data_IF_941511496270
#
_entry.id   IF_941511496270
#
_cell.length_a   1.000
_cell.length_b   1.000
_cell.length_c   1.000
_cell.angle_alpha   90.00
_cell.angle_beta   90.00
_cell.angle_gamma   90.00
#
_symmetry.space_group_name_H-M   'P 1'
#
loop_
_entity.id
_entity.type
_entity.pdbx_description
1 polymer ?
#
# COMPACT_ATOMS: atom_id res chain seq x y z
N UNK A 1 18.44 -6.23 39.73
CA UNK A 1 18.29 -5.34 38.79
C UNK A 1 18.69 -5.97 37.80
N UNK A 2 18.40 -5.91 36.13
CA UNK A 2 19.07 -6.43 35.07
C UNK A 2 20.72 -5.45 35.24
N UNK A 3 22.02 -6.31 34.79
CA UNK A 3 23.44 -5.84 34.75
C UNK A 3 23.14 -5.05 33.70
N UNK A 4 24.41 -4.15 33.68
CA UNK A 4 24.24 -3.07 32.38
C UNK A 4 24.73 -3.69 31.11
N UNK A 5 23.76 -3.32 30.10
CA UNK A 5 24.03 -4.22 28.81
C UNK A 5 25.25 -2.90 27.98
N UNK A 6 26.06 -3.71 27.60
CA UNK A 6 26.70 -2.85 26.04
C UNK A 6 26.28 -3.70 25.10
N UNK A 7 25.54 -2.34 24.74
CA UNK A 7 24.53 -2.08 23.43
C UNK A 7 25.19 -1.93 21.95
N UNK A 8 26.62 -1.71 22.20
CA UNK A 8 27.75 -1.64 21.14
C UNK A 8 27.81 -3.24 20.94
N UNK A 9 28.11 -3.81 21.61
CA UNK A 9 28.68 -5.44 21.39
C UNK A 9 27.10 -6.23 20.98
N UNK A 10 25.94 -5.90 21.37
CA UNK A 10 24.35 -6.40 21.24
C UNK A 10 23.97 -6.14 20.06
N UNK A 11 24.57 -5.06 19.54
CA UNK A 11 24.24 -4.28 17.82
C UNK A 11 25.31 -5.05 16.81
N UNK A 12 25.98 -5.57 17.51
CA UNK A 12 27.07 -6.66 16.43
C UNK A 12 26.43 -7.91 16.61
N UNK A 13 25.71 -8.26 17.03
CA UNK A 13 25.10 -9.74 17.76
C UNK A 13 24.37 -10.31 16.11
N UNK A 14 24.65 -11.53 15.62
CA UNK A 14 22.92 -11.75 15.55
C UNK A 14 21.85 -11.80 16.50
N UNK A 15 20.42 -11.67 15.79
CA UNK A 15 19.15 -11.79 16.04
C UNK A 15 19.50 -13.09 17.82
N UNK A 16 19.88 -14.11 16.84
CA UNK A 16 19.75 -15.09 18.43
C UNK A 16 20.51 -15.12 19.01
N UNK A 17 21.97 -14.75 18.78
CA UNK A 17 22.80 -14.36 20.07
C UNK A 17 22.54 -12.87 20.80
N UNK A 18 22.03 -12.02 20.05
CA UNK A 18 21.24 -11.13 21.09
C UNK A 18 20.71 -11.62 21.85
N UNK A 19 19.51 -11.81 21.18
CA UNK A 19 18.32 -12.18 22.72
C UNK A 19 19.12 -13.26 23.60
N UNK A 20 20.04 -14.16 23.42
CA UNK A 20 20.82 -15.05 24.08
C UNK A 20 21.34 -13.99 25.31
N UNK A 21 22.56 -13.24 24.66
CA UNK A 21 22.87 -11.75 25.25
C UNK A 21 22.00 -11.42 25.87
N UNK A 22 20.94 -11.21 25.79
CA UNK A 22 19.74 -10.23 26.54
C UNK A 22 19.22 -11.02 27.97
N UNK A 23 18.91 -11.95 27.21
CA UNK A 23 18.26 -13.41 28.26
C UNK A 23 19.53 -13.17 29.43
N UNK A 24 20.56 -14.10 29.11
CA UNK A 24 21.33 -14.16 29.87
C UNK A 24 21.67 -12.57 31.00
N UNK A 25 21.32 -11.32 30.77
CA UNK A 25 21.63 -10.20 31.35
C UNK A 25 19.93 -10.31 32.28
N UNK A 26 19.23 -11.40 32.09
CA UNK A 26 18.01 -11.23 32.72
C UNK A 26 16.95 -10.52 32.56
N UNK A 27 17.18 -10.19 31.14
CA UNK A 27 15.79 -9.88 30.12
C UNK A 27 14.74 -10.95 29.33
N UNK A 28 13.36 -11.10 29.74
CA UNK A 28 12.47 -12.08 29.15
C UNK A 28 12.43 -11.51 27.86
N UNK A 29 12.69 -11.71 26.73
CA UNK A 29 12.09 -11.79 25.24
C UNK A 29 11.05 -12.97 24.93
N UNK A 30 10.15 -12.61 24.74
CA UNK A 30 8.91 -13.26 24.08
C UNK A 30 8.64 -13.07 22.91
N UNK A 31 9.60 -13.43 21.97
CA UNK A 31 9.05 -13.55 20.61
C UNK A 31 9.67 -14.43 19.64
N UNK A 32 9.16 -14.84 18.78
CA UNK A 32 10.08 -15.95 17.65
C UNK A 32 10.20 -15.20 16.46
N UNK A 33 11.89 -15.08 16.23
CA UNK A 33 12.41 -14.59 15.49
C UNK A 33 12.56 -14.51 14.12
N UNK A 34 12.09 -16.13 13.96
CA UNK A 34 11.55 -16.06 12.42
C UNK A 34 9.96 -15.20 11.57
N UNK A 35 9.84 -14.69 12.87
CA UNK A 35 8.55 -13.81 12.31
C UNK A 35 9.54 -12.52 11.91
N UNK A 36 10.63 -11.89 12.87
CA UNK A 36 10.93 -10.88 13.11
C UNK A 36 11.74 -10.54 11.64
N UNK A 37 12.74 -11.62 10.96
CA UNK A 37 12.74 -11.27 9.02
C UNK A 37 11.67 -11.22 8.26
N UNK A 38 10.47 -11.38 8.42
CA UNK A 38 9.60 -10.28 7.56
C UNK A 38 9.45 -8.79 8.54
N UNK A 39 9.69 -8.58 9.11
CA UNK A 39 9.26 -7.38 9.98
C UNK A 39 10.20 -6.34 9.18
N UNK A 40 11.49 -6.66 8.92
CA UNK A 40 12.08 -5.31 8.12
C UNK A 40 11.79 -5.07 6.52
N UNK A 41 10.77 -5.44 5.90
CA UNK A 41 10.49 -5.46 4.72
C UNK A 41 9.40 -4.88 4.21
N UNK A 42 8.53 -4.59 5.22
CA UNK A 42 7.45 -3.36 5.05
C UNK A 42 7.75 -2.10 4.97
N UNK A 43 8.07 -1.60 4.99
CA UNK A 43 8.47 0.13 5.63
C UNK A 43 8.90 1.22 4.75
N UNK A 44 9.33 0.65 3.69
CA UNK A 44 9.88 2.03 2.68
C UNK A 44 10.51 0.90 1.69
N UNK A 45 10.03 1.52 0.52
CA UNK A 45 10.80 0.67 -0.76
C UNK A 45 11.48 -0.61 -1.37
N UNK A 46 10.10 -1.80 -0.75
CA UNK A 46 10.23 -3.16 -0.68
C UNK A 46 11.03 -3.89 -2.31
N UNK A 47 12.09 -3.52 -1.73
CA UNK A 47 12.60 -4.78 -2.87
C UNK A 47 12.48 -6.15 -2.06
N UNK A 48 11.67 -7.08 -3.07
CA UNK A 48 11.63 -8.38 -2.48
C UNK A 48 12.70 -8.94 -1.96
N UNK A 49 13.06 -9.01 -0.89
CA UNK A 49 14.63 -10.44 -0.37
C UNK A 49 15.52 -8.92 -0.15
N UNK A 50 15.66 -7.62 0.67
CA UNK A 50 16.88 -6.92 0.75
C UNK A 50 16.05 -6.91 2.26
N UNK A 51 16.60 -7.62 3.06
CA UNK A 51 16.29 -7.65 4.25
C UNK A 51 16.66 -6.51 5.11
N UNK A 52 17.86 -5.87 5.02
CA UNK A 52 18.64 -4.29 6.09
C UNK A 52 17.91 -3.21 4.98
N UNK A 53 17.47 -2.08 6.53
CA UNK A 53 16.78 -1.15 5.66
C UNK A 53 17.96 -0.21 5.40
N UNK A 54 19.32 0.04 5.33
CA UNK A 54 20.60 0.75 4.91
C UNK A 54 20.59 0.35 3.54
N UNK A 55 20.45 -0.67 3.56
CA UNK A 55 20.42 -0.81 1.55
C UNK A 55 18.82 -0.39 1.00
N UNK A 56 18.01 -0.94 1.51
CA UNK A 56 16.92 -0.41 0.92
C UNK A 56 16.90 1.65 0.89
N UNK A 57 17.49 2.23 1.81
CA UNK A 57 17.45 3.75 1.80
C UNK A 57 18.56 3.68 0.56
N UNK A 58 19.74 3.45 0.51
CA UNK A 58 20.93 3.47 -0.80
C UNK A 58 19.81 3.37 -1.87
N UNK A 59 19.29 2.33 -2.27
CA UNK A 59 18.75 1.92 -3.51
C UNK A 59 17.60 2.85 -3.58
N UNK A 60 16.80 3.40 -2.74
CA UNK A 60 16.01 5.03 -2.70
C UNK A 60 16.43 5.67 -3.22
N UNK A 61 17.65 6.31 -2.48
CA UNK A 61 18.58 7.54 -2.79
C UNK A 61 19.17 7.21 -4.34
N UNK A 62 19.78 6.18 -4.85
CA UNK A 62 20.33 5.95 -6.15
C UNK A 62 19.13 6.30 -7.65
N UNK A 63 17.68 5.82 -7.14
CA UNK A 63 16.49 5.90 -7.95
C UNK A 63 16.28 6.96 -7.63
N UNK A 64 16.20 8.18 -7.08
CA UNK A 64 15.66 9.21 -6.73
C UNK A 64 17.16 10.12 -7.35
N UNK A 65 18.07 10.05 -7.24
CA UNK A 65 19.19 10.75 -7.84
C UNK A 65 19.31 10.36 -9.22
N UNK A 66 18.79 9.29 -9.69
CA UNK A 66 18.76 8.89 -11.57
C UNK A 66 17.51 9.32 -11.75
N UNK A 67 16.39 9.68 -11.25
CA UNK A 67 15.47 10.70 -11.29
C UNK A 67 15.92 12.05 -11.49
N UNK A 68 16.29 12.79 -10.77
CA UNK A 68 16.86 13.86 -10.78
C UNK A 68 17.67 14.30 -11.62
N UNK A 69 18.43 13.91 -11.96
CA UNK A 69 19.93 13.94 -12.83
C UNK A 69 19.92 12.79 -13.73
N UNK A 70 18.75 12.08 -14.37
CA UNK A 70 18.45 11.74 -15.70
C UNK A 70 19.59 10.40 -15.44
N UNK A 71 20.01 9.66 -15.02
CA UNK A 71 20.86 9.07 -14.67
C UNK A 71 20.75 7.29 -15.54
N UNK A 72 21.60 6.85 -16.16
CA UNK A 72 21.23 5.46 -17.32
C UNK A 72 21.59 4.30 -16.18
N UNK A 73 21.16 3.37 -16.83
CA UNK A 73 20.93 1.76 -15.89
C UNK A 73 22.60 1.53 -15.83
N UNK A 74 23.63 1.85 -16.85
CA UNK A 74 24.44 1.66 -16.23
C UNK A 74 25.28 2.24 -15.28
N UNK A 75 25.41 3.66 -15.31
CA UNK A 75 25.30 4.68 -13.72
C UNK A 75 24.94 4.39 -12.87
N UNK A 76 23.55 3.41 -12.38
CA UNK A 76 23.30 3.39 -11.35
C UNK A 76 24.09 2.09 -11.18
N UNK A 77 23.73 0.92 -12.00
CA UNK A 77 24.09 -0.05 -11.08
C UNK A 77 25.65 0.38 -11.33
N UNK A 78 26.68 0.79 -11.54
CA UNK A 78 28.14 1.06 -11.57
C UNK A 78 28.04 1.84 -9.62
N UNK A 79 27.24 2.95 -9.52
CA UNK A 79 26.80 3.41 -8.00
C UNK A 79 26.62 2.37 -7.22
N UNK A 80 25.16 2.02 -7.45
CA UNK A 80 25.02 0.69 -6.09
C UNK A 80 25.69 -0.90 -6.32
N UNK A 81 26.66 -0.89 -7.25
CA UNK A 81 27.46 -1.93 -6.54
C UNK A 81 28.69 -1.52 -6.07
N UNK A 82 29.27 -0.10 -6.76
CA UNK A 82 30.34 0.43 -5.07
C UNK A 82 29.78 0.61 -4.43
N UNK A 83 28.54 1.13 -3.69
CA UNK A 83 28.07 1.08 -2.60
C UNK A 83 27.99 -0.02 -1.94
N UNK A 84 27.59 -1.44 -2.51
CA UNK A 84 27.28 -2.02 -1.73
C UNK A 84 28.62 -3.10 -1.46
N UNK A 85 29.22 -3.07 -2.44
CA UNK A 85 31.06 -3.53 -2.26
C UNK A 85 31.52 -3.01 -1.04
N UNK A 86 31.12 -1.20 -0.73
CA UNK A 86 31.69 -1.00 0.47
C UNK A 86 31.03 -1.34 1.75
N UNK A 87 29.35 -1.63 1.46
CA UNK A 87 29.31 -2.05 2.46
C UNK A 87 29.16 -3.81 2.74
N UNK A 88 30.30 -4.18 2.10
CA UNK A 88 30.88 -5.48 1.88
C UNK A 88 29.45 -6.90 1.67
N UNK A 89 28.96 -6.25 0.77
CA UNK A 89 27.40 -7.22 0.19
C UNK A 89 27.78 -7.65 -1.45
N UNK A 90 28.96 -7.29 -2.09
CA UNK A 90 29.01 -7.59 -3.21
C UNK A 90 30.50 -8.23 -3.48
N UNK A 91 31.24 -8.45 -2.77
CA UNK A 91 33.06 -9.36 -2.69
C UNK A 91 32.42 -10.82 -3.24
N UNK A 92 33.51 -11.16 -4.15
CA UNK A 92 33.63 -12.15 -5.03
C UNK A 92 33.92 -13.54 -3.86
N UNK A 93 33.50 -13.27 -2.71
CA UNK A 93 33.61 -14.67 -1.94
C UNK A 93 32.05 -14.66 -1.05
N UNK A 94 30.60 -13.83 -1.25
CA UNK A 94 29.66 -14.67 -1.30
C UNK A 94 29.29 -16.46 -1.10
N UNK A 95 30.60 -16.99 -0.67
CA UNK A 95 30.09 -18.04 -0.38
C UNK A 95 28.46 -17.81 0.60
N UNK A 96 27.86 -18.31 -0.25
CA UNK A 96 26.73 -18.94 0.86
C UNK A 96 26.92 -19.11 1.99
N UNK A 97 27.25 -18.58 3.45
CA UNK A 97 26.87 -19.38 4.32
C UNK A 97 25.75 -20.17 5.00
N UNK A 98 25.41 -21.35 4.01
CA UNK A 98 24.45 -22.30 4.80
C UNK A 98 24.90 -22.02 6.34
N UNK A 99 23.98 -22.17 7.25
CA UNK A 99 24.29 -22.73 8.37
C UNK A 99 24.21 -24.04 8.42
N UNK A 100 24.14 -24.93 9.57
CA UNK A 100 24.26 -26.57 9.82
C UNK A 100 22.96 -26.78 9.14
N UNK A 101 22.03 -26.07 8.93
CA UNK A 101 20.59 -26.96 8.28
C UNK A 101 20.03 -26.20 6.77
N UNK A 102 21.23 -25.80 6.40
CA UNK A 102 21.33 -25.89 4.86
C UNK A 102 20.23 -24.52 4.47
N UNK A 103 19.68 -23.46 4.59
CA UNK A 103 18.78 -22.38 4.81
C UNK A 103 20.08 -21.12 3.61
N UNK A 104 19.70 -20.70 2.52
CA UNK A 104 20.17 -19.79 2.00
C UNK A 104 19.15 -18.18 1.97
N UNK A 105 19.84 -17.29 2.74
CA UNK A 105 19.34 -16.06 3.95
C UNK A 105 19.98 -15.27 2.12
N UNK A 106 18.72 -14.43 2.44
CA UNK A 106 18.37 -13.36 1.36
C UNK A 106 18.93 -13.56 -0.27
N UNK A 107 17.83 -13.33 -0.87
CA UNK A 107 18.35 -13.48 -2.16
C UNK A 107 18.93 -12.12 -2.73
N UNK A 108 20.44 -12.49 -3.29
CA UNK A 108 21.32 -11.26 -3.72
C UNK A 108 21.08 -10.41 -4.52
N UNK A 109 21.87 -9.51 -4.26
CA UNK A 109 21.37 -8.39 -5.21
C UNK A 109 22.31 -8.38 -6.60
N UNK A 110 21.82 -9.20 -7.43
CA UNK A 110 22.53 -9.71 -8.27
C UNK A 110 22.80 -8.13 -9.45
N UNK A 111 23.45 -7.97 -10.61
CA UNK A 111 23.14 -7.12 -11.42
C UNK A 111 21.88 -7.19 -12.35
N UNK A 112 21.49 -8.71 -12.28
CA UNK A 112 20.29 -8.93 -13.29
C UNK A 112 18.62 -8.26 -12.05
N UNK A 113 18.89 -8.08 -11.03
CA UNK A 113 18.01 -7.86 -10.06
C UNK A 113 17.99 -6.59 -9.63
N UNK A 114 19.20 -5.97 -9.61
CA UNK A 114 19.45 -4.22 -9.53
C UNK A 114 18.75 -3.59 -11.03
N UNK A 115 18.71 -4.47 -12.24
CA UNK A 115 18.29 -3.78 -13.53
C UNK A 115 16.75 -4.03 -13.28
N UNK A 116 16.26 -4.98 -12.74
CA UNK A 116 14.49 -5.21 -12.81
C UNK A 116 14.25 -4.00 -12.17
N UNK A 117 15.21 -3.88 -10.74
CA UNK A 117 14.44 -3.09 -10.29
C UNK A 117 14.76 -1.54 -10.43
N UNK A 118 15.78 -0.87 -11.63
CA UNK A 118 15.70 0.03 -11.89
C UNK A 118 14.94 0.37 -13.24
N UNK A 119 14.53 -1.18 -14.01
CA UNK A 119 13.87 -0.15 -14.93
C UNK A 119 12.23 -0.63 -14.43
N UNK A 120 11.73 -1.43 -13.73
CA UNK A 120 10.18 -1.51 -13.18
C UNK A 120 10.10 0.15 -12.63
N UNK A 121 10.85 0.48 -11.58
CA UNK A 121 10.88 1.83 -11.04
C UNK A 121 11.02 2.61 -11.46
N UNK A 122 11.97 2.88 -12.66
CA UNK A 122 11.86 4.09 -13.61
C UNK A 122 10.67 4.40 -14.09
N UNK A 123 10.05 2.94 -15.01
CA UNK A 123 8.81 2.97 -15.86
C UNK A 123 7.67 3.48 -15.04
N UNK A 124 7.50 2.57 -13.52
CA UNK A 124 6.17 3.45 -13.05
C UNK A 124 6.65 5.10 -12.53
N UNK A 125 7.33 5.65 -12.16
CA UNK A 125 7.87 7.28 -12.17
C UNK A 125 7.69 7.82 -13.55
N UNK A 126 7.89 7.13 -14.54
CA UNK A 126 7.89 7.84 -15.98
C UNK A 126 6.09 7.69 -16.03
N UNK A 127 5.47 6.22 -16.00
CA UNK A 127 4.21 6.22 -16.02
C UNK A 127 3.18 7.12 -15.30
N UNK A 128 3.87 7.62 -14.00
CA UNK A 128 2.94 8.43 -12.88
C UNK A 128 3.09 9.99 -13.82
N UNK A 129 3.99 10.72 -13.80
CA UNK A 129 4.22 11.90 -14.64
C UNK A 129 3.76 11.75 -15.87
N UNK A 130 3.80 10.87 -16.74
CA UNK A 130 2.55 10.66 -17.95
C UNK A 130 0.79 10.86 -17.27
N UNK A 131 1.17 10.46 -16.89
CA UNK A 131 -0.39 10.21 -16.34
C UNK A 131 -0.97 11.51 -16.01
N UNK A 132 -0.40 12.47 -14.95
CA UNK A 132 -0.44 14.19 -14.59
C UNK A 132 -0.38 14.75 -15.73
N UNK A 133 0.32 14.89 -16.54
CA UNK A 133 -0.26 15.42 -17.71
C UNK A 133 -0.92 15.61 -18.33
N UNK A 134 -1.43 13.65 -18.41
CA UNK A 134 -2.78 13.37 -19.11
C UNK A 134 -4.21 14.04 -18.80
N UNK A 135 -3.69 13.99 -17.29
CA UNK A 135 -5.30 14.10 -16.44
C UNK A 135 -5.13 15.79 -16.70
N UNK A 136 -4.45 16.54 -16.44
CA UNK A 136 -4.38 17.97 -16.89
C UNK A 136 -4.68 18.41 -18.07
N UNK A 137 -4.36 17.22 -18.97
CA UNK A 137 -4.95 18.10 -20.33
C UNK A 137 -6.12 17.14 -20.94
N UNK A 138 -6.84 16.67 -19.73
CA UNK A 138 -8.04 15.37 -19.64
C UNK A 138 -9.45 16.34 -20.82
N UNK A 139 -9.34 17.59 -20.91
CA UNK A 139 -10.26 18.25 -21.16
C UNK A 139 -10.12 18.45 -22.52
N UNK A 140 -8.71 18.68 -23.60
CA UNK A 140 -8.93 18.76 -24.42
C UNK A 140 -8.42 17.47 -25.12
N UNK A 141 -7.86 16.51 -24.44
CA UNK A 141 -7.07 15.08 -25.04
C UNK A 141 -7.97 13.38 -23.93
N UNK A 142 -9.51 13.78 -24.03
CA UNK A 142 -10.00 13.12 -23.20
C UNK A 142 -9.82 11.61 -23.85
N UNK A 143 -9.42 11.22 -24.56
CA UNK A 143 -9.06 9.68 -24.85
C UNK A 143 -8.11 9.27 -24.91
N UNK A 144 -7.88 8.15 -24.65
CA UNK A 144 -6.17 6.80 -23.81
C UNK A 144 -6.54 6.18 -24.84
N UNK A 145 -5.03 6.34 -25.52
CA UNK A 145 -4.94 4.91 -26.28
C UNK A 145 -3.51 4.30 -25.57
N UNK A 146 -3.89 2.76 -25.43
CA UNK A 146 -2.62 2.05 -24.91
C UNK A 146 -1.72 1.69 -26.11
N UNK A 147 -0.45 1.72 -26.23
CA UNK A 147 0.63 2.02 -26.81
C UNK A 147 1.45 0.78 -26.90
N UNK A 148 1.91 -0.26 -27.26
CA UNK A 148 2.85 -1.45 -27.11
C UNK A 148 4.23 -1.03 -27.77
N UNK A 149 5.27 -1.54 -27.98
CA UNK A 149 6.14 -1.84 -28.62
C UNK A 149 6.21 -2.47 -29.85
N UNK A 150 5.29 -3.49 -29.94
CA UNK A 150 4.77 -4.56 -31.31
C UNK A 150 6.46 -4.80 -31.53
N UNK A 151 7.15 -5.64 -30.94
CA UNK A 151 8.59 -6.03 -31.14
C UNK A 151 8.64 -7.77 -30.74
N UNK A 152 9.54 -8.33 -31.13
CA UNK A 152 9.26 -9.90 -30.75
C UNK A 152 9.58 -9.65 -28.88
N UNK A 153 9.80 -9.15 -28.12
CA UNK A 153 9.99 -8.90 -26.72
C UNK A 153 8.39 -8.45 -25.53
N UNK A 154 7.69 -7.83 -26.65
CA UNK A 154 6.55 -7.29 -26.20
C UNK A 154 5.55 -9.12 -26.01
N UNK A 155 5.05 -8.85 -24.97
CA UNK A 155 4.45 -10.09 -24.34
C UNK A 155 2.91 -10.12 -25.29
N UNK A 156 2.45 -11.22 -26.08
CA UNK A 156 1.34 -11.32 -26.43
C UNK A 156 0.07 -10.82 -25.64
N UNK A 157 -0.07 -11.06 -24.48
CA UNK A 157 -1.10 -10.22 -23.99
C UNK A 157 -1.14 -8.72 -23.88
N UNK A 158 0.04 -8.40 -24.15
CA UNK A 158 0.13 -6.39 -23.94
C UNK A 158 0.28 -6.22 -25.43
N UNK A 159 0.22 -7.16 -26.38
CA UNK A 159 0.23 -6.94 -27.91
C UNK A 159 -1.39 -7.00 -28.49
N UNK A 160 -2.45 -7.62 -27.51
CA UNK A 160 -3.04 -8.05 -27.69
C UNK A 160 -4.56 -6.61 -27.02
N UNK A 161 -3.54 -5.63 -26.27
CA UNK A 161 -4.05 -4.23 -25.65
C UNK A 161 -3.57 -3.61 -26.44
N UNK A 162 -2.77 -3.49 -28.04
CA UNK A 162 -2.14 -2.09 -28.43
C UNK A 162 -3.20 -1.90 -29.62
N UNK A 163 -3.50 -0.22 -29.10
CA UNK A 163 -4.54 0.56 -29.94
C UNK A 163 -6.04 -0.07 -29.21
N UNK A 164 -6.31 -0.43 -27.89
CA UNK A 164 -7.46 0.03 -27.16
C UNK A 164 -7.05 1.19 -26.78
N UNK A 165 -8.56 1.57 -27.02
CA UNK A 165 -8.83 3.57 -26.69
C UNK A 165 -9.86 3.59 -26.44
N UNK A 166 -10.06 4.34 -24.44
CA UNK A 166 -10.85 4.38 -23.96
C UNK A 166 -10.96 5.88 -23.60
N UNK A 167 -12.33 6.66 -22.74
CA UNK A 167 -12.16 7.96 -22.13
C UNK A 167 -11.22 7.96 -21.02
N UNK A 168 -10.24 8.94 -20.81
CA UNK A 168 -9.77 9.21 -19.44
C UNK A 168 -10.30 8.60 -17.92
N UNK A 169 -11.62 8.69 -18.04
CA UNK A 169 -12.31 8.13 -16.89
C UNK A 169 -12.65 6.71 -16.49
N UNK A 170 -12.58 6.27 -18.02
CA UNK A 170 -12.87 4.71 -17.84
C UNK A 170 -12.25 3.67 -16.37
N UNK A 171 -13.15 3.16 -16.17
CA UNK A 171 -12.29 2.31 -14.80
C UNK A 171 -10.93 1.40 -14.96
N UNK A 172 -11.08 1.32 -16.28
CA UNK A 172 -9.91 0.28 -16.44
C UNK A 172 -8.43 0.92 -16.22
N UNK A 173 -8.44 2.25 -16.38
CA UNK A 173 -7.50 2.56 -16.44
C UNK A 173 -7.18 3.15 -14.94
N UNK A 174 -7.67 2.43 -13.60
CA UNK A 174 -7.22 2.09 -11.86
C UNK A 174 -5.94 1.08 -12.27
N UNK A 175 -6.42 -0.03 -13.13
CA UNK A 175 -5.53 -0.96 -12.87
C UNK A 175 -4.95 -1.39 -14.25
N UNK A 176 -5.00 -0.97 -15.55
CA UNK A 176 -4.39 -1.62 -16.60
C UNK A 176 -4.03 -0.23 -17.41
N UNK A 177 -3.52 0.47 -16.53
CA UNK A 177 -2.69 1.62 -16.86
C UNK A 177 -1.01 0.96 -16.98
N UNK A 178 -0.02 1.45 -17.61
CA UNK A 178 1.38 0.82 -17.35
C UNK A 178 2.09 1.12 -16.29
N UNK A 179 3.04 0.54 -15.79
CA UNK A 179 3.47 -0.72 -16.07
C UNK A 179 2.35 -1.57 -15.82
N UNK A 180 2.14 -2.92 -16.76
CA UNK A 180 1.18 -3.95 -15.79
C UNK A 180 1.93 -5.07 -15.73
N UNK A 181 3.30 -5.23 -15.61
CA UNK A 181 4.48 -6.42 -15.49
C UNK A 181 5.72 -5.55 -15.40
N UNK A 182 6.70 -7.19 -14.89
CA UNK A 182 7.96 -7.06 -15.15
C UNK A 182 8.55 -7.05 -16.66
N UNK A 183 9.00 -5.51 -16.67
CA UNK A 183 9.93 -5.68 -18.29
C UNK A 183 8.68 -4.88 -19.20
N UNK A 184 8.13 -4.42 -18.22
CA UNK A 184 6.37 -3.98 -19.75
C UNK A 184 7.26 -2.38 -20.06
N UNK A 185 7.34 -2.26 -21.64
CA UNK A 185 7.41 -1.12 -21.79
C UNK A 185 5.91 -0.68 -22.94
N UNK A 186 4.68 -0.36 -22.35
CA UNK A 186 3.89 -0.14 -23.03
C UNK A 186 3.10 1.25 -22.15
N UNK A 187 2.49 1.85 -22.55
CA UNK A 187 2.32 3.00 -22.37
C UNK A 187 0.82 3.61 -22.83
N UNK A 188 0.50 4.76 -22.19
CA UNK A 188 -0.92 5.53 -22.42
C UNK A 188 -0.54 6.96 -23.61
N UNK A 189 -0.58 7.35 -24.57
CA UNK A 189 -1.22 8.51 -25.32
C UNK A 189 -2.85 9.06 -25.29
N UNK A 190 -2.38 10.26 -24.63
CA UNK A 190 -3.81 11.05 -24.92
C UNK A 190 -3.84 11.63 -26.29
N UNK A 191 -5.32 11.55 -26.56
CA UNK A 191 -6.07 11.70 -28.11
C UNK A 191 -6.89 12.82 -27.92
N UNK A 192 -6.89 14.06 -28.80
CA UNK A 192 -8.33 14.72 -28.92
C UNK A 192 -9.58 14.09 -29.49
N UNK A 193 -10.43 14.64 -30.24
CA UNK A 193 -11.86 14.15 -30.50
C UNK A 193 -11.24 14.09 -32.38
N UNK A 194 -10.61 15.15 -32.61
CA UNK A 194 -10.34 15.26 -33.61
C UNK A 194 -9.28 13.87 -34.24
N UNK A 195 -8.15 13.38 -33.49
CA UNK A 195 -7.76 12.21 -33.44
C UNK A 195 -8.56 11.35 -33.64
N UNK A 196 -9.36 10.94 -32.85
CA UNK A 196 -10.18 9.65 -32.87
C UNK A 196 -11.50 9.72 -34.69
N UNK A 197 -11.93 11.10 -34.47
CA UNK A 197 -13.01 11.33 -36.19
C UNK A 197 -11.77 11.07 -37.33
N UNK A 198 -10.64 11.70 -37.55
CA UNK A 198 -9.44 11.79 -38.61
C UNK A 198 -8.60 10.46 -38.97
N UNK A 199 -8.83 9.24 -37.05
CA UNK A 199 -8.14 8.62 -38.11
C UNK A 199 -8.91 6.92 -37.46
N UNK A 200 -10.32 7.05 -37.21
CA UNK A 200 -11.26 6.31 -37.28
C UNK A 200 -10.75 5.34 -35.99
N UNK A 201 -10.56 5.54 -34.90
CA UNK A 201 -10.44 4.99 -34.34
C UNK A 201 -11.58 4.89 -33.47
N UNK A 202 -11.63 3.32 -33.07
CA UNK A 202 -12.84 3.09 -31.98
C UNK A 202 -12.36 3.22 -30.24
N UNK A 203 -13.76 4.00 -30.19
CA UNK A 203 -13.24 4.31 -28.37
C UNK A 203 -14.13 3.13 -28.13
N UNK A 204 -13.92 2.21 -26.79
CA UNK A 204 -14.13 1.06 -26.21
C UNK A 204 -14.46 1.72 -24.63
N UNK A 205 -15.59 0.79 -23.78
CA UNK A 205 -15.80 1.65 -22.39
C UNK A 205 -15.56 -0.26 -22.02
N UNK A 206 -15.30 -0.08 -20.60
CA UNK A 206 -15.38 -1.18 -20.09
C UNK A 206 -16.81 -1.61 -18.78
N UNK A 207 -17.55 -0.96 -19.43
CA UNK A 207 -18.48 -1.19 -19.08
C UNK A 207 -19.48 -2.72 -19.39
N UNK A 208 -19.86 -3.32 -18.70
CA UNK A 208 -20.43 -4.85 -18.58
C UNK A 208 -19.05 -6.05 -19.38
N UNK A 209 -17.46 -5.44 -19.31
CA UNK A 209 -16.96 -6.47 -19.39
C UNK A 209 -15.93 -6.62 -18.45
N UNK A 210 -16.29 -5.83 -17.00
CA UNK A 210 -15.21 -6.12 -16.10
C UNK A 210 -15.29 -7.26 -15.70
N UNK A 211 -14.71 -7.71 -14.99
CA UNK A 211 -14.51 -9.47 -14.02
C UNK A 211 -13.54 -9.25 -12.71
N UNK A 212 -14.21 -10.13 -11.45
CA UNK A 212 -13.10 -10.56 -11.09
C UNK A 212 -12.74 -12.21 -10.87
N UNK A 213 -11.03 -11.85 -10.54
CA UNK A 213 -10.49 -13.40 -11.22
C UNK A 213 -9.83 -13.74 -9.67
N UNK A 214 -9.66 -15.30 -10.05
CA UNK A 214 -8.81 -15.48 -8.79
C UNK A 214 -7.17 -15.34 -9.80
N UNK A 215 -6.14 -15.15 -9.40
CA UNK A 215 -5.19 -14.82 -9.77
C UNK A 215 -3.59 -15.51 -8.89
N UNK A 216 -2.58 -16.29 -9.38
CA UNK A 216 -1.83 -17.17 -8.47
C UNK A 216 -0.89 -15.94 -7.85
N UNK A 217 -0.79 -15.99 -6.06
CA UNK A 217 0.00 -15.01 -5.69
C UNK A 217 1.18 -16.21 -4.94
N UNK A 218 2.36 -16.23 -5.69
CA UNK A 218 3.23 -17.55 -5.18
C UNK A 218 3.00 -18.77 -5.09
N UNK A 219 3.71 -19.54 -4.46
CA UNK A 219 4.06 -21.27 -4.43
C UNK A 219 2.16 -21.53 -4.22
N UNK A 220 2.04 -20.75 -3.24
CA UNK A 220 0.45 -21.95 -2.67
C UNK A 220 -0.67 -20.93 -2.76
N UNK A 221 -0.30 -19.40 -2.94
CA UNK A 221 -1.53 -18.57 -2.45
C UNK A 221 -2.21 -17.75 -3.77
N UNK A 222 -3.39 -17.64 -3.43
CA UNK A 222 -4.32 -16.98 -5.07
C UNK A 222 -4.80 -15.58 -4.17
N UNK A 223 -4.68 -14.46 -5.14
CA UNK A 223 -5.79 -13.30 -4.86
C UNK A 223 -7.06 -13.03 -5.71
N UNK A 224 -7.72 -12.44 -5.24
CA UNK A 224 -8.73 -11.39 -6.41
C UNK A 224 -8.09 -10.20 -7.05
N UNK A 225 -8.57 -10.04 -8.23
CA UNK A 225 -7.96 -9.32 -8.50
C UNK A 225 -9.27 -8.95 -9.76
N UNK A 226 -8.89 -7.38 -10.11
CA UNK A 226 -9.60 -6.84 -11.57
C UNK A 226 -8.89 -7.71 -12.84
N UNK A 227 -9.93 -7.80 -13.49
CA UNK A 227 -9.96 -8.24 -15.03
C UNK A 227 -10.98 -7.41 -16.30
N UNK A 228 -10.37 -7.87 -17.90
CA UNK A 228 -11.39 -7.04 -18.34
C UNK A 228 -11.37 -7.99 -19.96
N UNK A 229 -12.48 -8.44 -20.48
CA UNK A 229 -12.25 -8.75 -21.48
C UNK A 229 -12.12 -7.92 -22.87
N UNK A 230 -11.18 -8.09 -23.60
CA UNK A 230 -10.94 -7.25 -24.76
C UNK A 230 -10.82 -7.89 -25.97
N UNK A 231 -11.66 -7.94 -26.99
CA UNK A 231 -11.81 -8.61 -28.01
C UNK A 231 -11.60 -9.99 -27.72
N UNK A 232 -12.82 -10.59 -26.72
CA UNK A 232 -13.20 -12.08 -26.67
C UNK A 232 -11.90 -12.62 -25.68
N UNK A 233 -10.94 -12.03 -25.30
CA UNK A 233 -9.46 -12.21 -24.38
C UNK A 233 -9.70 -12.09 -23.17
N UNK A 234 -9.61 -12.67 -21.80
CA UNK A 234 -9.21 -12.16 -20.68
C UNK A 234 -8.18 -11.49 -20.42
N UNK A 235 -7.77 -10.08 -19.92
CA UNK A 235 -6.75 -9.75 -19.41
C UNK A 235 -6.43 -9.30 -18.33
N UNK A 236 -5.57 -9.78 -17.42
CA UNK A 236 -4.94 -9.33 -16.20
C UNK A 236 -3.68 -8.95 -15.94
N UNK A 237 -3.27 -7.96 -15.18
CA UNK A 237 -2.32 -7.19 -15.25
C UNK A 237 -1.41 -8.64 -14.11
N UNK A 238 0.34 -8.38 -14.31
CA UNK A 238 0.55 -9.57 -13.77
C UNK A 238 0.93 -9.22 -12.14
N UNK A 239 0.68 -10.71 -11.33
CA UNK A 239 0.86 -10.59 -9.81
C UNK A 239 1.92 -9.50 -9.56
N UNK A 240 1.69 -8.32 -8.26
CA UNK A 240 2.39 -7.48 -7.99
C UNK A 240 1.73 -5.80 -8.49
N UNK A 241 1.34 -6.26 -9.92
CA UNK A 241 0.85 -4.75 -10.96
C UNK A 241 -0.61 -4.80 -10.70
N UNK A 242 -1.26 -3.76 -11.65
CA UNK A 242 -2.56 -3.79 -11.19
C UNK A 242 -2.78 -2.69 -10.49
N UNK A 243 -2.30 -1.31 -10.51
CA UNK A 243 -2.57 -0.49 -10.05
C UNK A 243 -2.02 1.02 -10.85
N UNK A 244 -2.87 1.89 -10.91
CA UNK A 244 -1.95 3.21 -11.85
C UNK A 244 -0.98 3.84 -10.71
N UNK A 245 0.07 3.72 -11.54
CA UNK A 245 1.09 4.24 -10.94
C UNK A 245 1.14 5.72 -10.81
N UNK A 246 0.15 6.40 -11.80
CA UNK A 246 -0.23 8.13 -11.56
C UNK A 246 -1.17 8.24 -10.91
N UNK A 247 -2.20 7.87 -9.98
CA UNK A 247 -3.02 8.05 -9.27
C UNK A 247 -2.21 7.79 -7.93
N UNK A 248 -1.16 7.80 -7.90
CA UNK A 248 -0.23 7.76 -6.34
C UNK A 248 0.60 6.55 -6.54
N UNK A 249 1.53 6.04 -7.07
CA UNK A 249 2.29 4.82 -6.88
C UNK A 249 2.18 4.48 -5.21
N UNK A 250 2.78 5.52 -4.14
CA UNK A 250 2.92 5.62 -2.67
C UNK A 250 1.51 5.10 -2.20
N UNK A 251 0.24 6.27 -2.54
CA UNK A 251 -0.95 5.73 -2.14
C UNK A 251 -1.54 3.79 -2.75
N UNK A 252 -1.09 3.64 -3.73
CA UNK A 252 -1.03 2.16 -4.30
C UNK A 252 -0.39 1.14 -3.44
N UNK A 253 0.85 1.49 -3.09
CA UNK A 253 1.69 0.65 -2.05
C UNK A 253 0.87 0.84 -0.83
N UNK A 254 0.85 1.75 -0.26
CA UNK A 254 -0.05 2.21 0.96
C UNK A 254 -1.74 1.41 1.31
N UNK A 255 -2.23 1.30 0.20
CA UNK A 255 -3.33 0.27 0.34
C UNK A 255 -2.77 -1.06 -0.07
N UNK A 256 -1.56 -1.85 -0.36
CA UNK A 256 -1.30 -3.12 -1.11
C UNK A 256 -0.55 -3.74 0.31
N UNK A 257 0.05 -2.53 1.09
CA UNK A 257 0.05 -3.09 2.31
C UNK A 257 -0.88 -3.45 3.88
N UNK A 258 -1.30 -2.39 3.38
CA UNK A 258 -2.73 -2.54 4.27
C UNK A 258 -3.52 -4.01 3.75
N UNK A 259 -3.90 -4.08 2.46
CA UNK A 259 -4.91 -5.20 1.62
C UNK A 259 -3.42 -6.63 2.71
N UNK A 260 -2.25 -6.57 2.54
CA UNK A 260 -1.74 -7.60 2.91
C UNK A 260 -1.76 -7.96 4.38
N UNK A 261 -1.55 -6.82 5.37
CA UNK A 261 -2.57 -7.11 6.68
C UNK A 261 -3.80 -7.53 7.11
N UNK A 262 -4.15 -7.48 5.89
CA UNK A 262 -5.85 -8.30 6.48
C UNK A 262 -5.62 -9.57 6.65
N UNK A 263 -4.65 -10.12 6.05
CA UNK A 263 -4.44 -11.91 6.18
C UNK A 263 -2.94 -11.66 7.55
N UNK A 264 -2.71 -11.22 8.22
CA UNK A 264 -1.50 -11.34 9.11
C UNK A 264 -1.91 -10.87 10.49
N UNK A 265 -1.54 -11.32 11.16
CA UNK A 265 -1.62 -11.37 13.02
C UNK A 265 -1.93 -9.85 13.37
N UNK A 266 -3.33 -10.11 13.67
CA UNK A 266 -3.47 -8.82 13.72
C UNK A 266 -2.39 -7.26 14.67
N UNK A 267 -1.98 -7.91 15.76
CA UNK A 267 -1.05 -6.95 16.26
C UNK A 267 0.17 -6.62 15.16
N UNK A 268 0.63 -7.38 14.91
CA UNK A 268 1.62 -6.96 13.31
C UNK A 268 1.24 -5.90 12.29
N UNK A 269 -0.40 -6.48 12.02
CA UNK A 269 -0.84 -5.61 11.39
C UNK A 269 -0.70 -4.43 11.49
N UNK A 270 -1.26 -3.85 12.65
CA UNK A 270 -1.51 -2.90 13.82
C UNK A 270 0.22 -2.04 13.38
N UNK A 271 1.11 -2.79 13.50
CA UNK A 271 2.54 -1.98 14.01
C UNK A 271 2.87 -1.64 12.43
N UNK A 272 2.77 -2.68 11.35
CA UNK A 272 3.33 -2.20 9.93
C UNK A 272 2.02 -1.30 9.21
N UNK A 273 1.39 -1.23 9.56
CA UNK A 273 0.25 0.10 9.41
C UNK A 273 0.43 1.84 9.85
N UNK A 274 0.82 1.33 11.46
CA UNK A 274 1.33 2.58 11.93
C UNK A 274 2.43 2.97 11.36
N UNK A 275 3.46 2.64 10.94
CA UNK A 275 4.53 2.41 10.81
C UNK A 275 4.45 2.89 9.10
N UNK A 276 3.66 2.48 8.70
CA UNK A 276 3.52 3.07 7.20
C UNK A 276 3.02 4.56 7.31
N UNK A 277 1.89 4.53 7.85
CA UNK A 277 1.37 6.11 7.92
C UNK A 277 2.03 6.88 8.72
N UNK A 278 3.18 6.33 9.70
CA UNK A 278 4.14 7.31 10.25
C UNK A 278 5.31 8.16 9.09
N UNK A 279 5.36 7.57 7.67
CA UNK A 279 5.88 8.24 6.48
C UNK A 279 4.98 9.79 5.97
N UNK A 280 6.00 10.73 6.54
CA UNK A 280 4.69 11.49 5.59
C UNK A 280 4.19 11.66 4.65
N UNK A 281 4.90 11.09 3.22
CA UNK A 281 4.89 10.94 2.16
C UNK A 281 3.96 10.39 1.46
N UNK A 282 3.89 8.96 2.68
CA UNK A 282 2.86 7.65 2.24
C UNK A 282 1.56 8.22 2.81
N UNK A 283 1.58 9.17 4.12
CA UNK A 283 0.33 9.66 4.64
C UNK A 283 -0.40 10.54 3.65
N UNK A 284 0.53 11.37 2.88
CA UNK A 284 0.10 11.94 1.92
C UNK A 284 -0.74 11.51 0.70
N UNK A 285 -0.14 10.67 0.38
CA UNK A 285 -0.71 9.74 -0.27
C UNK A 285 -1.57 9.39 -0.48
N UNK A 286 -1.93 8.30 1.05
CA UNK A 286 -3.13 7.58 1.20
C UNK A 286 -3.94 8.56 1.45
N UNK A 287 -4.19 9.73 2.03
CA UNK A 287 -4.78 10.44 2.36
C UNK A 287 -5.57 11.31 1.21
N UNK A 288 -4.15 11.53 -0.19
CA UNK A 288 -4.98 12.24 -1.29
C UNK A 288 -6.15 10.77 -2.08
N UNK A 289 -5.23 10.12 -2.25
CA UNK A 289 -6.51 9.12 -2.75
C UNK A 289 -7.68 8.61 -2.12
N UNK A 290 -7.61 8.67 -0.62
CA UNK A 290 -8.72 8.54 0.29
C UNK A 290 -9.39 9.55 -0.50
N UNK A 291 -9.20 11.04 -0.53
CA UNK A 291 -9.95 12.01 -0.78
C UNK A 291 -10.81 11.65 -2.10
N UNK A 292 -9.23 10.95 -3.09
CA UNK A 292 -9.93 10.77 -4.61
C UNK A 292 -10.95 9.86 -4.84
N UNK A 293 -10.83 8.84 -3.79
CA UNK A 293 -11.98 7.53 -4.10
C UNK A 293 -13.56 8.01 -3.01
N UNK A 294 -13.22 9.51 -2.39
CA UNK A 294 -14.41 9.95 -1.54
C UNK A 294 -15.33 10.38 -2.93
N UNK A 295 -14.21 11.73 -3.62
CA UNK A 295 -15.06 12.22 -4.48
C UNK A 295 -15.85 11.38 -5.86
N UNK A 296 -15.44 10.75 -6.28
CA UNK A 296 -15.46 9.21 -7.27
C UNK A 296 -16.84 8.85 -6.70
N UNK A 297 -16.73 8.16 -5.55
CA UNK A 297 -18.05 7.16 -4.85
C UNK A 297 -19.61 8.33 -4.98
N UNK A 298 -19.45 9.54 -4.57
CA UNK A 298 -20.34 10.66 -4.45
C UNK A 298 -20.77 10.67 -5.89
N UNK A 299 -20.15 10.04 -6.83
CA UNK A 299 -20.51 10.63 -8.59
C UNK A 299 -21.37 9.72 -9.52
N UNK A 300 -21.63 8.34 -8.29
CA UNK A 300 -21.81 7.31 -8.75
C UNK A 300 -22.84 6.21 -7.98
N UNK A 301 -23.40 5.02 -8.53
CA UNK A 301 -23.71 4.72 -7.95
C UNK A 301 -22.91 3.59 -7.07
N UNK A 302 -22.89 2.94 -5.74
CA UNK A 302 -22.18 1.93 -5.00
C UNK A 302 -21.44 0.70 -6.03
N UNK A 303 -20.32 0.55 -6.03
CA UNK A 303 -20.04 -0.83 -7.04
C UNK A 303 -19.63 -1.81 -6.12
N UNK A 304 -19.00 -1.51 -4.74
CA UNK A 304 -18.61 -2.51 -3.73
C UNK A 304 -17.11 -1.66 -3.74
N UNK A 305 -16.73 -0.65 -4.81
CA UNK A 305 -15.34 -0.18 -4.16
C UNK A 305 -15.35 0.32 -3.14
N UNK A 306 -13.52 0.06 -2.62
CA UNK A 306 -13.04 0.35 -1.24
C UNK A 306 -11.97 0.82 -0.80
N UNK A 307 -11.39 1.91 0.02
CA UNK A 307 -10.21 1.60 0.37
C UNK A 307 -9.65 1.58 1.71
N UNK A 308 -8.94 1.17 2.52
CA UNK A 308 -8.47 0.86 3.41
C UNK A 308 -8.08 2.43 4.48
N UNK A 309 -8.46 3.08 5.24
CA UNK A 309 -7.98 4.27 5.88
C UNK A 309 -6.49 3.65 7.07
N UNK A 310 -6.52 2.68 7.64
CA UNK A 310 -5.70 2.52 8.84
C UNK A 310 -5.61 1.18 9.13
N UNK A 311 -5.67 0.80 10.11
CA UNK A 311 -5.51 -0.04 11.55
C UNK A 311 -5.84 0.02 12.83
N UNK A 312 -6.30 -0.76 13.78
CA UNK A 312 -6.37 -0.61 15.02
C UNK A 312 -4.79 -0.27 15.83
N UNK A 313 -4.79 0.56 16.77
CA UNK A 313 -3.42 0.37 17.36
C UNK A 313 -3.12 -0.50 17.83
N UNK A 314 -1.99 -0.58 18.80
CA UNK A 314 -1.54 -1.83 19.56
C UNK A 314 -2.19 -1.51 20.72
N UNK A 315 -2.44 -0.48 21.16
CA UNK A 315 -3.14 -0.15 22.60
C UNK A 315 -4.73 -0.53 22.77
N UNK A 316 -5.14 -0.55 21.13
CA UNK A 316 -6.35 -0.86 21.56
C UNK A 316 -6.40 -1.81 21.28
N UNK A 317 -5.48 -3.22 20.73
CA UNK A 317 -5.62 -4.38 20.75
C UNK A 317 -5.46 -5.06 21.82
N UNK A 318 -4.55 -4.27 22.48
CA UNK A 318 -3.88 -4.83 23.77
C UNK A 318 -5.08 -4.94 25.09
N UNK A 319 -5.87 -3.56 24.83
CA UNK A 319 -7.31 -3.39 25.64
C UNK A 319 -8.33 -4.05 25.34
N UNK A 320 -8.53 -4.80 23.93
CA UNK A 320 -9.25 -5.58 23.48
C UNK A 320 -9.30 -7.32 23.65
N UNK A 321 -8.03 -7.30 24.19
CA UNK A 321 -6.85 -9.10 24.34
C UNK A 321 -7.46 -8.86 26.16
N UNK A 322 -7.47 -7.51 26.83
CA UNK A 322 -7.75 -7.74 28.03
C UNK A 322 -8.44 -8.18 28.35
N UNK A 323 -10.07 -7.59 27.83
CA UNK A 323 -10.78 -8.11 27.58
C UNK A 323 -11.82 -9.52 27.01
N UNK A 324 -11.03 -10.45 26.86
CA UNK A 324 -10.98 -11.72 26.16
C UNK A 324 -11.70 -11.37 24.35
N UNK A 325 -11.34 -10.29 23.98
CA UNK A 325 -11.67 -9.55 22.49
C UNK A 325 -10.06 -9.35 21.71
N UNK A 326 -10.54 -10.43 20.75
CA UNK A 326 -8.90 -10.65 19.31
C UNK A 326 -9.72 -10.85 18.29
N UNK A 327 -9.85 -9.36 17.58
CA UNK A 327 -10.06 -9.54 16.80
C UNK A 327 -9.41 -10.38 15.67
N UNK A 328 -9.65 -10.85 14.33
CA UNK A 328 -9.22 -11.85 13.41
C UNK A 328 -8.25 -10.45 12.11
N UNK A 329 -8.95 -9.49 12.30
CA UNK A 329 -7.83 -8.63 11.39
C UNK A 329 -8.13 -7.57 12.01
N UNK A 330 -7.53 -6.27 11.91
CA UNK A 330 -6.92 -4.46 12.57
C UNK A 330 -7.17 -3.91 11.67
N UNK A 331 -7.11 -4.08 10.23
CA UNK A 331 -7.77 -3.26 9.56
C UNK A 331 -8.78 -2.54 9.47
N UNK A 332 -9.22 -1.08 9.43
CA UNK A 332 -9.85 -0.53 9.09
C UNK A 332 -10.38 0.20 7.52
N UNK A 333 -11.46 0.09 6.97
CA UNK A 333 -11.71 -0.26 5.77
C UNK A 333 -13.05 1.00 5.60
N UNK A 334 -12.96 2.07 4.22
CA UNK A 334 -14.06 2.88 3.69
C UNK A 334 -14.77 2.34 2.85
N UNK A 335 -15.84 1.75 2.56
CA UNK A 335 -16.95 1.38 1.49
C UNK A 335 -17.74 2.69 0.76
N UNK A 336 -17.53 2.10 -0.67
CA UNK A 336 -18.31 3.61 -1.27
C UNK A 336 -19.98 3.36 -1.34
N UNK A 337 -20.20 2.16 -1.09
CA UNK A 337 -21.36 2.12 -0.01
C UNK A 337 -21.80 2.94 1.56
N UNK A 338 -20.87 2.74 2.50
CA UNK A 338 -20.51 4.15 3.55
C UNK A 338 -20.60 5.39 3.13
N UNK A 339 -19.65 5.79 2.09
CA UNK A 339 -19.44 6.90 1.77
C UNK A 339 -21.01 8.19 1.08
N UNK A 340 -21.56 6.96 0.18
CA UNK A 340 -22.81 7.09 -0.46
C UNK A 340 -24.28 7.59 0.60
N UNK A 341 -24.34 6.73 1.65
CA UNK A 341 -24.81 6.40 2.71
C UNK A 341 -24.85 8.27 3.66
N UNK A 342 -23.92 8.00 3.97
CA UNK A 342 -23.33 9.01 4.52
C UNK A 342 -21.98 10.21 4.00
N UNK A 343 -22.54 10.91 3.26
CA UNK A 343 -21.90 11.72 2.58
C UNK A 343 -20.91 12.67 3.45
N UNK A 344 -21.41 13.06 4.73
CA UNK A 344 -20.23 13.36 5.69
C UNK A 344 -19.54 14.78 4.96
N UNK A 345 -18.81 15.22 6.26
CA UNK A 345 -17.24 15.96 6.04
C UNK A 345 -16.76 14.56 6.49
N UNK A 346 -15.39 14.62 6.60
CA UNK A 346 -14.79 13.89 7.56
C UNK A 346 -13.83 12.05 6.46
N UNK A 347 -14.29 11.90 5.45
CA UNK A 347 -14.15 10.56 5.02
C UNK A 347 -12.58 10.92 4.30
N UNK A 348 -12.12 11.87 3.71
CA UNK A 348 -10.88 12.35 2.85
C UNK A 348 -10.06 12.42 3.94
N UNK A 349 -9.93 12.46 5.22
CA UNK A 349 -8.92 12.94 6.17
C UNK A 349 -8.86 11.61 7.53
N UNK A 350 -9.93 10.99 7.13
CA UNK A 350 -9.60 9.49 8.25
C UNK A 350 -8.36 9.20 8.35
N UNK A 351 -7.57 8.66 7.25
CA UNK A 351 -6.30 8.02 7.32
C UNK A 351 -5.27 8.86 9.12
N UNK A 352 -5.33 10.05 8.34
CA UNK A 352 -4.48 10.79 9.51
C UNK A 352 -5.22 10.89 10.84
N UNK A 353 -6.28 10.84 10.68
CA UNK A 353 -6.64 11.28 12.05
C UNK A 353 -6.98 10.38 12.80
N UNK A 354 -7.13 9.17 12.27
CA UNK A 354 -7.83 7.72 12.84
C UNK A 354 -6.38 7.41 13.63
N UNK A 355 -4.89 7.90 13.11
CA UNK A 355 -3.32 7.27 14.03
C UNK A 355 -3.04 8.15 14.94
N UNK A 356 -3.91 9.21 15.30
CA UNK A 356 -4.02 9.84 17.13
C UNK A 356 -5.38 10.34 16.85
N UNK A 357 -6.22 9.52 17.66
CA UNK A 357 -7.47 9.56 18.03
C UNK A 357 -7.74 10.33 19.14
N UNK A 358 -8.42 11.43 19.60
CA UNK A 358 -8.65 11.46 21.23
C UNK A 358 -9.02 10.47 21.86
N UNK A 359 -10.13 9.74 20.95
CA UNK A 359 -10.29 8.46 22.10
C UNK A 359 -11.21 7.55 21.36
N UNK A 360 -10.70 5.89 22.01
CA UNK A 360 -11.01 5.39 21.40
C UNK A 360 -11.95 4.07 22.30
N UNK A 361 -13.20 3.71 22.12
CA UNK A 361 -14.23 3.34 22.89
C UNK A 361 -15.02 2.00 22.57
N UNK A 362 -15.03 1.03 23.26
CA UNK A 362 -15.81 0.11 22.89
C UNK A 362 -17.38 0.17 23.04
N UNK A 363 -18.21 -0.45 22.32
CA UNK A 363 -19.54 -0.35 21.78
C UNK A 363 -20.53 -1.34 21.74
N UNK A 364 -20.07 -2.65 22.70
CA UNK A 364 -20.44 -4.21 21.87
C UNK A 364 -19.50 -5.05 21.51
N UNK A 365 -19.59 -4.90 20.26
CA UNK A 365 -18.63 -5.34 19.12
C UNK A 365 -17.71 -4.39 18.39
N UNK A 366 -18.25 -3.17 18.12
CA UNK A 366 -17.94 -1.95 18.05
C UNK A 366 -17.07 -1.16 18.37
N UNK A 367 -16.19 -0.40 17.75
CA UNK A 367 -15.00 0.72 18.11
C UNK A 367 -15.85 1.77 17.81
N UNK A 368 -15.66 2.78 18.93
CA UNK A 368 -16.03 4.17 18.38
C UNK A 368 -14.87 5.52 18.77
N UNK A 369 -14.44 5.42 17.78
CA UNK A 369 -13.37 6.61 17.21
C UNK A 369 -14.24 8.07 17.78
N UNK A 370 -12.91 8.50 18.49
CA UNK A 370 -13.32 10.49 18.96
C UNK A 370 -12.26 10.97 18.37
N UNK A 371 -12.37 11.39 17.33
CA UNK A 371 -11.30 12.17 16.00
C UNK A 371 -11.66 14.14 16.34
N UNK A 372 -10.18 14.27 15.84
CA UNK A 372 -10.59 16.04 15.81
C UNK A 372 -10.78 16.18 14.09
N UNK A 373 -11.53 17.44 13.96
CA UNK A 373 -11.26 17.69 12.71
C UNK A 373 -11.40 19.80 12.57
N UNK A 374 -10.13 20.01 12.71
CA UNK A 374 -9.88 21.19 13.28
C UNK A 374 -10.17 20.83 14.63
N UNK A 375 -10.69 22.35 15.56
CA UNK A 375 -11.36 22.46 16.64
C UNK A 375 -12.48 21.27 17.16
N UNK A 376 -13.12 20.96 16.27
CA UNK A 376 -14.56 20.26 16.64
C UNK A 376 -14.28 18.95 16.55
N UNK A 377 -15.30 18.02 17.50
CA UNK A 377 -14.71 16.77 17.48
C UNK A 377 -15.86 16.26 17.02
N UNK A 378 -15.63 14.69 16.65
CA UNK A 378 -16.39 14.35 15.96
C UNK A 378 -16.53 12.54 16.18
N UNK A 379 -17.20 11.67 15.79
CA UNK A 379 -17.26 10.56 16.08
C UNK A 379 -16.98 9.67 14.72
N UNK A 380 -16.34 8.38 14.44
CA UNK A 380 -16.26 7.42 13.58
C UNK A 380 -16.22 6.48 14.28
N UNK A 381 -17.54 5.39 13.52
CA UNK A 381 -17.65 3.78 13.85
C UNK A 381 -17.33 3.20 13.27
N UNK A 382 -16.42 2.07 14.03
CA UNK A 382 -15.50 0.92 13.34
C UNK A 382 -15.94 0.01 13.75
N UNK A 383 -17.56 -0.95 12.80
CA UNK A 383 -17.91 -1.97 12.70
C UNK A 383 -17.38 -3.26 12.33
N UNK A 384 -17.56 -4.40 12.74
CA UNK A 384 -16.98 -5.83 12.19
C UNK A 384 -17.62 -6.03 10.52
N UNK A 385 -16.53 -5.77 9.60
CA UNK A 385 -16.58 -6.22 8.43
C UNK A 385 -17.52 -7.37 8.54
N UNK A 386 -18.54 -7.22 7.20
CA UNK A 386 -18.97 -8.40 7.10
C UNK A 386 -18.84 -8.92 5.33
N UNK A 387 -18.28 -8.06 4.27
CA UNK A 387 -17.68 -8.02 3.26
C UNK A 387 -16.06 -7.07 2.81
N UNK A 388 -15.54 -7.28 4.32
CA UNK A 388 -14.50 -6.40 4.25
C UNK A 388 -13.84 -7.18 5.18
N UNK A 389 -12.51 -7.33 5.31
CA UNK A 389 -11.56 -7.98 6.43
C UNK A 389 -11.28 -6.81 7.77
N UNK A 390 -11.67 -6.56 8.53
CA UNK A 390 -11.50 -6.75 9.76
C UNK A 390 -12.76 -5.80 10.47
N UNK A 391 -12.64 -4.02 9.94
CA UNK A 391 -13.55 -3.03 10.32
C UNK A 391 -13.99 -2.57 9.23
N UNK A 392 -14.78 -2.15 9.37
CA UNK A 392 -15.90 -1.00 8.02
C UNK A 392 -16.24 0.20 8.62
N UNK A 393 -15.65 1.32 8.55
CA UNK A 393 -15.93 2.40 9.08
C UNK A 393 -17.62 3.08 9.27
N UNK A 394 -18.23 3.55 9.57
CA UNK A 394 -19.02 4.54 9.46
C UNK A 394 -19.40 5.42 9.90
N UNK A 395 -19.97 6.64 9.42
CA UNK A 395 -20.22 7.82 10.01
C UNK A 395 -21.41 8.02 10.93
N UNK A 396 -21.44 8.01 12.05
CA UNK A 396 -22.71 8.16 13.27
C UNK A 396 -23.27 9.88 12.61
N UNK A 397 -24.71 9.64 12.10
CA UNK A 397 -25.32 11.45 12.27
C UNK A 397 -24.63 11.66 11.44
N UNK A 398 -24.08 11.33 10.62
CA UNK A 398 -24.04 11.71 9.08
C UNK A 398 -22.43 12.42 9.24
N UNK A 399 -21.51 12.66 10.08
CA UNK A 399 -20.59 12.60 10.51
C UNK A 399 -20.37 14.26 11.31
N UNK A 400 -21.58 14.12 11.76
CA UNK A 400 -21.83 15.60 12.40
C UNK A 400 -20.96 15.73 14.09
N UNK A 401 -20.92 17.32 14.27
CA UNK A 401 -20.10 17.53 15.31
C UNK A 401 -20.92 16.60 16.59
N UNK A 402 -19.90 16.28 17.59
CA UNK A 402 -20.55 15.81 19.03
C UNK A 402 -20.66 16.92 19.47
N UNK A 403 -21.78 16.70 20.47
CA UNK A 403 -22.32 17.73 21.62
C UNK A 403 -21.93 17.33 22.77
N UNK A 404 -21.69 18.49 23.57
CA UNK A 404 -21.45 18.22 24.98
C UNK A 404 -22.30 16.86 25.69
N UNK A 405 -23.61 16.38 25.38
CA UNK A 405 -24.81 15.48 25.68
C UNK A 405 -24.12 14.39 24.92
N UNK A 406 -23.70 14.03 23.85
CA UNK A 406 -23.45 13.38 22.99
C UNK A 406 -21.54 12.92 23.53
N UNK A 407 -20.96 13.68 23.88
CA UNK A 407 -19.65 12.98 25.02
C UNK A 407 -20.00 12.85 25.91
N UNK A 408 -21.01 13.02 26.85
CA UNK A 408 -21.43 12.57 28.07
C UNK A 408 -22.07 11.12 27.87
N UNK A 409 -22.31 10.92 26.73
CA UNK A 409 -23.25 9.67 26.56
C UNK A 409 -21.76 8.61 26.16
N UNK A 410 -21.08 9.22 25.71
CA UNK A 410 -19.73 8.30 25.53
C UNK A 410 -19.14 8.14 26.37
N UNK A 411 -18.57 8.89 27.50
CA UNK A 411 -18.00 8.65 28.94
C UNK A 411 -18.54 7.57 29.41
N UNK A 412 -19.97 7.43 29.43
CA UNK A 412 -20.32 6.21 30.01
C UNK A 412 -20.03 4.51 29.50
N UNK A 413 -18.99 4.66 28.16
CA UNK A 413 -18.66 3.40 27.41
C UNK A 413 -17.61 3.35 27.39
N UNK A 414 -16.54 1.99 27.86
CA UNK A 414 -15.44 1.41 27.98
C UNK A 414 -14.33 2.06 27.78
N UNK A 415 -13.98 2.86 28.14
CA UNK A 415 -12.61 3.70 27.27
C UNK A 415 -11.23 2.22 26.63
N UNK A 416 -10.88 2.16 25.84
CA UNK A 416 -9.50 1.47 25.75
C UNK A 416 -8.54 2.22 25.01
N UNK A 417 -8.50 2.92 24.58
CA UNK A 417 -7.07 4.72 24.12
C UNK A 417 -8.04 5.86 24.80
N UNK A 418 -6.93 6.81 24.93
CA UNK A 418 -6.55 7.74 25.45
C UNK A 418 -7.70 8.20 25.89
N UNK A 419 -8.38 9.92 25.78
CA UNK A 419 -8.94 10.05 26.99
C UNK A 419 -10.36 10.77 26.64
N UNK A 420 -11.11 11.22 27.18
CA UNK A 420 -12.61 12.37 27.04
C UNK A 420 -12.48 13.27 28.27
N UNK A 421 -11.39 13.50 29.28
CA UNK A 421 -11.07 14.13 30.13
C UNK A 421 -10.38 15.11 29.57
N UNK A 422 -11.08 16.69 29.79
CA UNK A 422 -10.26 17.99 29.29
C UNK A 422 -10.52 18.28 27.83
N UNK A 423 -11.26 17.63 26.73
CA UNK A 423 -11.38 17.97 25.58
C UNK A 423 -12.44 18.99 25.07
#
# INVERSE_FOLDING_TARGET
MPESVDLSYAIGLKPAQAIEYFQSKGYTIGFNWHEVEARAHATAFTVAGILRQDILQDVRAGLQDSLDNGLTLEQFRRQMTQKLTQKGWLADKAKLVADEDGVLEGKQLTPRRLRTIFETNMQSSYGAGRYTQQMENAADRPYWTRVAVMDLRTRPAHAALNGLTARYDDPIWQFAYPPDGWGCRCRVRARSQSDIDGKSISVWSSEGHLETVQQAWGPQDTREVQAFRYNGQLYTPDAGFGHNPGQGWLAGLGQRLMDRSTNAPPQMAALAVQHTLSEPQLLDAITSDMRRFVNQSLLREPAGAFRHAGALSTRTLDALAGRGRIPDAAVMTVTDSAVVQSPGPLWELLPAQLRQPAAVLADGDDLLYVIRNGESLHQVRAVPGQNVAGYELQLPDGGAELTPASLQSLAELPLLEGALNGL
#
